data_IF_320896463699
#
_entry.id   IF_320896463699
#
_cell.length_a   1.000
_cell.length_b   1.000
_cell.length_c   1.000
_cell.angle_alpha   90.00
_cell.angle_beta   90.00
_cell.angle_gamma   90.00
#
_symmetry.space_group_name_H-M   'P 1'
#
loop_
_entity.id
_entity.type
_entity.pdbx_description
1 polymer ?
#
# COMPACT_ATOMS: atom_id res chain seq x y z
N UNK A 1 -0.98 4.23 32.95
CA UNK A 1 0.01 4.22 32.84
C UNK A 1 0.33 4.53 31.27
N UNK A 2 0.30 6.17 31.25
CA UNK A 2 -0.02 7.01 29.91
C UNK A 2 1.44 7.50 29.55
N UNK A 3 1.81 6.57 28.78
CA UNK A 3 3.11 6.37 27.56
C UNK A 3 3.15 7.53 26.92
N UNK A 4 4.14 9.00 27.29
CA UNK A 4 3.98 9.85 26.22
C UNK A 4 4.65 9.39 24.89
N UNK A 5 3.98 10.51 23.89
CA UNK A 5 4.43 9.80 22.14
C UNK A 5 6.13 10.19 21.91
N UNK A 6 6.81 10.99 22.87
CA UNK A 6 8.11 11.26 22.76
C UNK A 6 8.91 9.92 23.15
N UNK A 7 8.54 9.05 24.40
CA UNK A 7 8.80 7.84 25.00
C UNK A 7 8.16 6.82 23.41
N UNK A 8 7.30 6.79 23.20
CA UNK A 8 6.59 5.46 21.97
C UNK A 8 8.03 5.55 21.35
N UNK A 9 8.47 7.00 20.34
CA UNK A 9 8.81 7.18 19.54
C UNK A 9 10.44 6.70 20.03
N UNK A 10 11.29 6.58 20.81
CA UNK A 10 12.24 6.82 21.88
C UNK A 10 12.32 5.07 21.97
N UNK A 11 11.15 4.52 22.23
CA UNK A 11 11.41 2.78 21.98
C UNK A 11 11.55 2.31 20.80
N UNK A 12 10.66 2.86 19.95
CA UNK A 12 10.61 2.40 18.75
C UNK A 12 12.32 3.02 18.21
N UNK A 13 12.60 3.63 17.90
CA UNK A 13 13.86 4.14 17.76
C UNK A 13 15.28 3.40 18.01
N UNK A 14 15.07 3.14 19.35
CA UNK A 14 16.06 2.01 20.63
C UNK A 14 15.97 0.33 19.48
N UNK A 15 14.68 0.23 19.37
CA UNK A 15 14.52 -1.34 19.12
C UNK A 15 14.76 -1.53 17.16
N UNK A 16 14.93 -0.32 16.56
CA UNK A 16 15.45 -0.91 15.34
C UNK A 16 17.10 -0.04 15.19
N UNK A 17 17.53 0.05 16.02
CA UNK A 17 19.02 0.57 15.58
C UNK A 17 19.98 -0.58 15.25
N UNK A 18 19.78 -1.70 15.30
CA UNK A 18 20.31 -2.81 14.70
C UNK A 18 19.95 -3.72 13.59
N UNK A 19 18.98 -3.03 12.97
CA UNK A 19 18.36 -3.45 11.71
C UNK A 19 18.67 -2.81 10.36
N UNK A 20 19.10 -3.88 9.12
CA UNK A 20 19.07 -3.10 8.07
C UNK A 20 17.92 -2.26 7.58
N UNK A 21 18.42 -1.39 6.82
CA UNK A 21 17.44 -0.41 6.26
C UNK A 21 16.71 -0.88 5.46
N UNK A 22 17.15 -2.08 4.85
CA UNK A 22 16.01 -2.33 3.77
C UNK A 22 15.42 -3.37 4.73
N UNK A 23 15.51 -4.08 5.69
CA UNK A 23 14.74 -4.33 6.72
C UNK A 23 13.44 -3.67 6.64
N UNK A 24 13.82 -2.90 7.60
CA UNK A 24 13.23 -1.24 8.15
C UNK A 24 11.78 -1.06 7.24
N UNK A 25 12.49 -0.75 5.68
CA UNK A 25 11.71 -0.03 4.55
C UNK A 25 10.95 -0.98 4.15
N UNK A 26 11.24 -2.71 4.29
CA UNK A 26 9.89 -3.63 4.02
C UNK A 26 9.20 -3.88 5.42
N UNK A 27 9.52 -3.80 6.45
CA UNK A 27 8.36 -3.42 7.73
C UNK A 27 7.53 -2.63 7.19
N UNK A 28 8.06 -1.77 7.38
CA UNK A 28 6.71 0.01 6.84
C UNK A 28 5.86 -0.62 5.64
N UNK A 29 6.74 -0.55 4.15
CA UNK A 29 5.74 -0.84 3.30
C UNK A 29 4.49 -1.89 3.27
N UNK A 30 5.07 -3.04 4.46
CA UNK A 30 3.81 -4.03 4.74
C UNK A 30 2.57 -3.51 5.37
N UNK A 31 3.22 -3.06 6.60
CA UNK A 31 2.07 -2.29 7.48
C UNK A 31 1.34 -1.56 6.98
N UNK A 32 2.13 -0.46 6.07
CA UNK A 32 1.35 0.60 5.22
C UNK A 32 0.54 0.28 4.24
N UNK A 33 0.44 -0.68 3.68
CA UNK A 33 0.15 -1.50 2.55
C UNK A 33 -1.15 -2.27 3.21
N UNK A 34 -1.30 -3.05 4.27
CA UNK A 34 -2.47 -3.15 5.07
C UNK A 34 -3.15 -2.51 5.67
N UNK A 35 -2.92 -1.26 6.12
CA UNK A 35 -3.42 -0.57 6.23
C UNK A 35 -4.46 0.18 5.05
N UNK A 36 -3.98 0.41 4.41
CA UNK A 36 -4.02 0.96 3.35
C UNK A 36 -5.26 0.41 2.79
N UNK A 37 -5.00 -0.99 2.42
CA UNK A 37 -6.25 -2.40 1.54
C UNK A 37 -7.58 -1.98 2.69
N UNK A 38 -7.14 -2.49 3.85
CA UNK A 38 -7.90 -1.94 5.22
C UNK A 38 -8.69 -0.43 5.23
N UNK A 39 -8.42 0.75 4.66
CA UNK A 39 -8.76 1.73 4.81
C UNK A 39 -9.66 1.84 3.41
N UNK A 40 -9.05 1.24 2.64
CA UNK A 40 -10.17 1.54 1.16
C UNK A 40 -10.79 0.80 0.71
N UNK A 41 -11.31 -0.45 2.08
CA UNK A 41 -12.51 -1.33 1.86
C UNK A 41 -13.35 -0.65 2.31
N UNK A 42 -12.77 0.03 3.84
CA UNK A 42 -13.73 1.02 5.00
C UNK A 42 -13.92 2.09 4.16
N UNK A 43 -14.04 2.73 3.19
CA UNK A 43 -13.81 4.20 2.42
C UNK A 43 -14.96 3.71 1.05
N UNK A 44 -14.56 2.74 0.71
CA UNK A 44 -15.23 2.25 -0.56
C UNK A 44 -17.00 1.82 0.31
N UNK A 45 -16.98 0.74 1.32
CA UNK A 45 -18.28 0.48 1.79
C UNK A 45 -19.10 1.75 2.13
N UNK A 46 -18.37 2.87 2.92
CA UNK A 46 -18.74 4.14 3.29
C UNK A 46 -19.56 4.98 2.05
N UNK A 47 -18.57 5.38 0.59
CA UNK A 47 -19.66 5.59 -0.72
C UNK A 47 -20.50 4.44 -0.90
N UNK A 48 -20.37 3.13 -1.30
CA UNK A 48 -21.63 2.53 -1.28
C UNK A 48 -23.11 2.15 -0.32
N UNK A 49 -22.90 2.81 0.79
CA UNK A 49 -23.72 2.91 1.94
C UNK A 49 -24.41 4.49 1.63
N UNK A 50 -23.43 5.42 0.60
CA UNK A 50 -24.56 6.67 0.34
C UNK A 50 -23.76 7.82 1.66
N UNK A 51 -22.90 7.44 2.28
CA UNK A 51 -22.21 8.45 3.09
C UNK A 51 -21.53 9.10 3.04
N UNK A 52 -21.81 10.48 2.62
CA UNK A 52 -20.68 11.32 2.25
C UNK A 52 -18.81 11.66 3.26
N UNK A 53 -17.97 11.74 2.42
CA UNK A 53 -16.69 12.24 2.75
C UNK A 53 -16.94 14.08 3.00
N UNK A 54 -15.89 14.75 3.70
CA UNK A 54 -16.16 15.94 3.55
C UNK A 54 -15.21 16.24 2.17
N UNK A 55 -16.09 17.53 1.79
CA UNK A 55 -15.32 18.04 0.22
C UNK A 55 -13.88 17.26 0.05
N UNK A 56 -13.11 18.18 0.48
CA UNK A 56 -12.20 17.92 0.57
C UNK A 56 -11.16 16.40 0.54
N UNK A 57 -11.98 15.22 1.27
CA UNK A 57 -11.43 14.14 1.11
C UNK A 57 -12.13 13.56 -0.16
N UNK A 58 -13.59 13.82 -0.26
CA UNK A 58 -13.56 13.58 -1.28
C UNK A 58 -13.29 13.75 -3.08
N UNK A 59 -12.85 14.78 -2.77
CA UNK A 59 -12.31 15.16 -4.23
C UNK A 59 -10.44 14.68 -4.05
N UNK A 60 -9.64 14.16 -2.60
CA UNK A 60 -8.77 13.41 -2.88
C UNK A 60 -9.09 12.07 -3.47
N UNK A 61 -9.96 11.59 -3.14
CA UNK A 61 -10.34 10.27 -3.35
C UNK A 61 -10.64 10.07 -4.79
N UNK A 62 -11.40 11.04 -5.61
CA UNK A 62 -11.33 10.86 -7.13
C UNK A 62 -10.64 11.07 -7.40
N UNK A 63 -9.55 12.27 -7.20
CA UNK A 63 -8.21 12.14 -7.78
C UNK A 63 -7.12 11.22 -8.13
N UNK A 64 -7.33 10.62 -6.68
CA UNK A 64 -6.51 9.65 -6.57
C UNK A 64 -7.50 8.07 -7.68
N UNK A 65 -8.33 8.04 -7.70
CA UNK A 65 -9.17 6.94 -8.27
C UNK A 65 -8.89 6.89 -9.76
N UNK A 66 -8.93 8.10 -10.30
CA UNK A 66 -8.23 8.54 -11.52
C UNK A 66 -6.94 8.40 -11.83
N UNK A 67 -6.00 8.91 -10.89
CA UNK A 67 -4.64 8.78 -11.14
C UNK A 67 -4.44 7.16 -11.23
N UNK A 68 -4.67 6.26 -10.41
CA UNK A 68 -4.88 4.44 -10.59
C UNK A 68 -5.83 4.11 -11.05
N UNK A 69 -6.37 4.66 -12.07
CA UNK A 69 -7.91 4.22 -13.12
C UNK A 69 -6.77 2.75 -13.72
N UNK A 70 -5.87 3.55 -14.48
CA UNK A 70 -5.19 2.49 -15.41
C UNK A 70 -4.09 1.18 -15.11
N UNK A 71 -3.94 0.61 -13.49
CA UNK A 71 -3.72 0.11 -13.31
C UNK A 71 -4.11 -0.61 -11.68
N UNK A 72 -4.41 -1.53 -11.79
CA UNK A 72 -5.14 -2.22 -10.42
C UNK A 72 -3.91 -3.38 -9.91
N UNK A 73 -3.37 -3.45 -8.99
CA UNK A 73 -2.93 -4.69 -8.25
C UNK A 73 -3.64 -5.67 -7.58
N UNK A 74 -3.84 -6.32 -7.85
CA UNK A 74 -4.92 -7.67 -7.56
C UNK A 74 -4.33 -9.00 -6.44
N UNK A 75 -2.74 -9.13 -6.59
CA UNK A 75 -2.42 -10.57 -5.42
C UNK A 75 -0.81 -9.89 -5.04
N UNK A 76 -0.40 -9.71 -4.21
CA UNK A 76 0.45 -9.32 -3.35
C UNK A 76 0.99 -10.89 -2.59
N UNK A 77 2.02 -11.25 -3.63
CA UNK A 77 2.75 -12.73 -2.18
C UNK A 77 3.51 -11.88 -1.84
N UNK A 78 3.80 -11.82 -0.66
CA UNK A 78 4.43 -10.96 0.34
C UNK A 78 5.59 -11.50 0.96
N UNK A 79 5.35 -13.21 0.84
CA UNK A 79 6.66 -14.34 1.06
C UNK A 79 7.50 -14.63 -0.36
N UNK A 80 6.81 -14.03 -1.21
CA UNK A 80 7.83 -14.10 -2.68
C UNK A 80 8.39 -13.18 -3.43
N UNK A 81 7.86 -11.66 -2.75
CA UNK A 81 7.77 -10.57 -3.29
C UNK A 81 7.47 -10.31 -4.92
N UNK A 82 5.83 -11.27 -5.08
CA UNK A 82 5.44 -10.85 -6.66
C UNK A 82 4.34 -10.24 -6.12
N UNK A 83 4.00 -9.38 -7.21
CA UNK A 83 2.79 -8.57 -7.53
C UNK A 83 2.46 -8.96 -8.75
N UNK A 84 0.89 -9.27 -8.71
CA UNK A 84 0.14 -8.96 -10.09
C UNK A 84 -0.56 -8.07 -10.00
N UNK A 85 -0.20 -7.40 -11.46
CA UNK A 85 -0.37 -5.86 -12.07
C UNK A 85 -1.07 -6.13 -13.04
N UNK A 86 -2.48 -6.04 -12.58
CA UNK A 86 -3.32 -5.58 -13.87
C UNK A 86 -3.56 -4.31 -14.72
N UNK A 87 -3.03 -4.09 -16.05
CA UNK A 87 -3.67 -2.58 -16.77
C UNK A 87 -5.26 -2.59 -17.31
N UNK A 88 -5.70 -1.94 -16.28
CA UNK A 88 -7.44 -2.00 -16.78
C UNK A 88 -7.95 -1.69 -18.29
N UNK A 89 -7.44 -0.61 -18.47
CA UNK A 89 -7.64 -0.54 -20.29
C UNK A 89 -7.56 -1.57 -21.17
N UNK A 90 -6.89 -2.70 -20.79
CA UNK A 90 -6.23 -3.78 -21.87
C UNK A 90 -6.75 -5.20 -21.19
N UNK A 91 -6.56 -5.16 -19.81
CA UNK A 91 -7.15 -6.43 -19.55
C UNK A 91 -5.42 -7.11 -19.28
N UNK A 92 -4.22 -6.69 -19.39
CA UNK A 92 -3.04 -7.46 -19.63
C UNK A 92 -2.59 -7.28 -18.30
N UNK A 93 -2.51 -8.86 -17.34
CA UNK A 93 -1.67 -9.28 -16.39
C UNK A 93 -0.57 -9.48 -16.51
N UNK A 94 0.74 -8.55 -15.84
CA UNK A 94 2.16 -9.16 -15.54
C UNK A 94 1.93 -9.22 -13.92
N UNK A 95 3.06 -10.31 -13.97
CA UNK A 95 3.86 -10.79 -12.86
C UNK A 95 5.11 -10.10 -12.69
N UNK A 96 5.13 -9.14 -11.46
CA UNK A 96 6.05 -8.38 -11.07
C UNK A 96 7.10 -9.15 -9.88
N UNK A 97 8.17 -9.70 -10.13
CA UNK A 97 8.86 -10.31 -9.08
C UNK A 97 10.20 -9.63 -8.52
N UNK A 98 10.04 -8.81 -7.46
CA UNK A 98 10.86 -7.87 -7.10
C UNK A 98 12.32 -8.68 -6.50
N UNK A 99 12.54 -9.94 -5.99
CA UNK A 99 13.43 -10.92 -5.72
C UNK A 99 14.32 -11.41 -7.00
N UNK A 100 13.92 -11.38 -8.06
CA UNK A 100 14.42 -11.63 -9.06
C UNK A 100 14.55 -10.45 -10.18
N UNK A 101 13.97 -9.45 -9.77
CA UNK A 101 14.36 -8.04 -10.48
C UNK A 101 13.29 -8.12 -12.30
N UNK A 102 12.80 -8.98 -11.83
CA UNK A 102 12.06 -9.12 -13.70
C UNK A 102 10.25 -9.18 -13.43
N UNK A 103 9.90 -8.48 -14.36
CA UNK A 103 8.56 -8.14 -15.13
C UNK A 103 8.14 -9.28 -16.34
N UNK A 104 7.24 -9.82 -15.98
CA UNK A 104 6.15 -10.31 -17.27
C UNK A 104 6.31 -9.74 -18.89
N UNK A 105 6.30 -8.03 -18.58
CA UNK A 105 6.68 -7.21 -19.47
C UNK A 105 7.67 -6.97 -19.84
N UNK A 106 8.84 -7.94 -19.57
CA UNK A 106 10.10 -7.25 -20.16
C UNK A 106 11.13 -5.92 -19.75
N UNK A 107 10.54 -5.41 -18.86
CA UNK A 107 11.24 -4.34 -18.68
C UNK A 107 11.59 -3.78 -16.89
N UNK A 108 12.59 -3.76 -16.27
CA UNK A 108 12.82 -3.78 -15.00
C UNK A 108 13.21 -2.60 -14.65
#
# INVERSE_FOLDING_TARGET
>A
MTTNLVECINGVLKGVRDLSITSLVKVTFYRLNALFTRKRAEAKAHISAGQLFSEYATQKILSNQCSSRNIQVNLFDRQNEVFEVCEMPSGLEFAVNLRLQHCDCGEF
#
